data_IF_321281579549
#
_entry.id   IF_321281579549
#
_cell.length_a   1.000
_cell.length_b   1.000
_cell.length_c   1.000
_cell.angle_alpha   90.00
_cell.angle_beta   90.00
_cell.angle_gamma   90.00
#
_symmetry.space_group_name_H-M   'P 1'
#
loop_
_entity.id
_entity.type
_entity.pdbx_description
1 polymer ?
#
# COMPACT_ATOMS: atom_id res chain seq x y z
N UNK A 1 -1.73 17.76 -7.94
CA UNK A 1 -2.32 16.43 -7.98
C UNK A 1 -2.92 15.23 -7.12
N UNK A 2 -3.68 14.53 -6.43
CA UNK A 2 -3.69 14.11 -5.49
C UNK A 2 -4.41 12.90 -5.81
N UNK A 3 -4.70 12.07 -4.43
CA UNK A 3 -4.71 10.44 -4.41
C UNK A 3 -5.71 9.85 -5.40
N UNK A 4 -6.64 10.58 -5.58
CA UNK A 4 -7.45 9.84 -6.58
C UNK A 4 -7.33 10.02 -8.17
N UNK A 5 -6.45 10.76 -8.33
CA UNK A 5 -5.84 11.08 -9.51
C UNK A 5 -4.72 9.83 -9.63
N UNK A 6 -3.97 9.56 -8.62
CA UNK A 6 -3.15 8.80 -9.07
C UNK A 6 -3.64 7.30 -9.42
N UNK A 7 -4.70 7.14 -8.49
CA UNK A 7 -5.77 5.94 -8.36
C UNK A 7 -6.67 5.22 -10.06
N UNK A 8 -7.00 6.60 -10.16
CA UNK A 8 -7.49 7.11 -11.66
C UNK A 8 -6.80 6.28 -12.74
N UNK A 9 -5.58 7.04 -12.84
CA UNK A 9 -4.61 7.31 -14.08
C UNK A 9 -4.41 6.04 -14.87
N UNK A 10 -3.96 5.88 -15.61
CA UNK A 10 -2.92 4.91 -16.48
C UNK A 10 -2.10 4.56 -16.34
N UNK A 11 -1.52 3.47 -15.81
CA UNK A 11 -0.32 2.64 -14.89
C UNK A 11 0.29 2.05 -16.29
N UNK A 12 1.73 2.60 -16.37
CA UNK A 12 2.82 2.14 -16.96
C UNK A 12 4.18 1.69 -16.44
N UNK A 13 5.02 0.86 -17.02
CA UNK A 13 6.05 0.67 -16.56
C UNK A 13 5.90 -0.43 -15.34
N UNK A 14 4.66 -1.38 -15.02
CA UNK A 14 4.72 -2.35 -14.38
C UNK A 14 5.42 -3.01 -13.91
N UNK A 15 6.22 -3.06 -12.84
CA UNK A 15 6.80 -4.54 -12.29
C UNK A 15 5.96 -4.67 -10.74
N UNK A 16 5.47 -5.90 -11.02
CA UNK A 16 5.01 -6.43 -9.77
C UNK A 16 5.68 -7.39 -8.55
N UNK A 17 7.03 -7.24 -9.06
CA UNK A 17 7.98 -8.05 -7.86
C UNK A 17 7.43 -9.52 -7.56
N UNK A 18 8.20 -10.02 -6.74
CA UNK A 18 7.91 -11.51 -6.09
C UNK A 18 7.46 -11.43 -4.40
N UNK A 19 6.81 -12.45 -3.88
CA UNK A 19 6.91 -12.22 -2.42
C UNK A 19 8.11 -12.37 -2.00
N UNK A 20 8.92 -11.65 -0.45
CA UNK A 20 9.99 -12.15 0.15
C UNK A 20 9.62 -12.02 1.35
N UNK A 21 10.46 -12.13 2.15
CA UNK A 21 10.46 -12.00 4.24
C UNK A 21 11.42 -11.49 3.79
N UNK A 22 11.56 -10.85 5.61
CA UNK A 22 12.92 -9.90 6.14
C UNK A 22 12.57 -8.99 6.02
N UNK A 23 13.57 -8.42 6.04
CA UNK A 23 14.37 -6.60 5.68
C UNK A 23 13.86 -6.76 3.89
N UNK A 24 12.69 -5.29 3.94
CA UNK A 24 12.52 -4.90 2.80
C UNK A 24 14.01 -3.94 2.16
N UNK A 25 15.02 -4.15 0.98
CA UNK A 25 16.03 -3.46 0.36
C UNK A 25 15.41 -1.90 0.12
N UNK A 26 16.33 -0.89 0.86
CA UNK A 26 16.05 0.26 0.11
C UNK A 26 15.96 0.79 -1.03
N UNK A 27 16.53 0.62 -2.08
CA UNK A 27 16.15 0.48 -3.57
C UNK A 27 15.35 0.17 -3.64
N UNK A 28 14.33 -0.84 -3.06
CA UNK A 28 12.84 -1.22 -3.57
C UNK A 28 11.69 -0.31 -2.83
N UNK A 29 12.01 0.11 -1.28
CA UNK A 29 11.54 0.95 -0.95
C UNK A 29 11.78 2.25 -0.53
N UNK A 30 12.51 3.03 -0.97
CA UNK A 30 13.58 4.19 -0.61
C UNK A 30 12.81 4.83 0.52
N UNK A 31 13.40 4.74 1.99
CA UNK A 31 12.77 5.58 3.02
C UNK A 31 14.10 6.07 4.33
N UNK A 32 15.43 6.87 3.97
CA UNK A 32 16.05 7.10 4.65
C UNK A 32 15.76 7.56 5.93
N UNK A 33 14.63 8.78 5.79
CA UNK A 33 14.22 8.91 6.97
C UNK A 33 13.49 8.10 7.95
N UNK A 34 13.10 6.89 7.51
CA UNK A 34 12.07 6.04 8.77
C UNK A 34 12.72 5.48 9.26
N UNK A 35 12.76 5.27 10.98
CA UNK A 35 12.86 4.85 11.54
C UNK A 35 13.87 3.12 11.53
N UNK A 36 14.84 2.93 12.09
CA UNK A 36 15.50 1.84 11.70
C UNK A 36 14.71 0.29 11.43
N UNK A 37 13.46 0.16 12.43
CA UNK A 37 12.63 -0.78 12.30
C UNK A 37 11.58 -0.72 11.36
N UNK A 38 11.45 0.34 10.82
CA UNK A 38 9.94 1.00 10.25
C UNK A 38 9.51 -0.41 9.04
N UNK A 39 10.27 -0.77 8.80
CA UNK A 39 10.68 -2.02 7.25
C UNK A 39 11.07 -3.68 7.63
N UNK A 40 11.29 -3.68 9.03
CA UNK A 40 11.93 -4.59 9.47
C UNK A 40 11.21 -5.85 10.03
N UNK A 41 10.21 -6.59 9.36
CA UNK A 41 8.63 -7.54 9.13
C UNK A 41 9.57 -8.61 10.15
N UNK A 42 8.61 -9.22 11.22
CA UNK A 42 9.31 -10.65 11.74
C UNK A 42 9.02 -11.73 10.71
N UNK A 43 9.37 -12.68 10.67
CA UNK A 43 9.48 -14.40 9.79
C UNK A 43 8.20 -14.42 9.20
N UNK A 44 7.10 -13.95 10.43
CA UNK A 44 5.81 -14.32 9.43
C UNK A 44 4.98 -13.72 8.96
N UNK A 45 5.58 -12.33 8.47
CA UNK A 45 5.35 -11.65 7.66
C UNK A 45 6.07 -11.55 6.21
N UNK A 46 4.99 -11.41 5.04
CA UNK A 46 5.51 -11.48 3.91
C UNK A 46 5.03 -10.50 3.22
N UNK A 47 6.15 -9.81 2.31
CA UNK A 47 5.88 -8.73 1.56
C UNK A 47 6.33 -8.23 0.03
N UNK A 48 5.48 -7.52 -0.66
CA UNK A 48 5.78 -7.62 -2.10
C UNK A 48 5.48 -6.10 -2.43
N UNK A 49 6.32 -5.49 -3.32
CA UNK A 49 6.46 -4.37 -4.07
C UNK A 49 6.19 -4.27 -5.30
N UNK A 50 5.10 -3.41 -5.37
CA UNK A 50 4.61 -3.20 -6.98
C UNK A 50 5.52 -2.02 -7.10
N UNK A 51 5.63 -1.38 -8.81
CA UNK A 51 6.39 -0.32 -8.91
C UNK A 51 5.50 0.12 -10.23
N UNK A 52 5.07 1.57 -10.63
CA UNK A 52 4.98 1.74 -12.30
C UNK A 52 4.93 3.64 -12.37
N UNK A 53 4.70 4.00 -13.12
CA UNK A 53 4.47 5.15 -13.35
C UNK A 53 3.02 5.62 -13.56
N UNK A 54 2.20 6.27 -13.00
CA UNK A 54 1.09 7.35 -13.01
C UNK A 54 1.33 8.67 -13.10
N UNK A 55 0.86 9.26 -14.06
CA UNK A 55 0.79 10.90 -14.21
C UNK A 55 2.07 11.26 -14.18
N UNK A 56 3.00 11.00 -14.75
CA UNK A 56 4.72 11.33 -14.29
C UNK A 56 5.60 10.94 -12.97
N UNK A 57 5.08 10.23 -12.18
CA UNK A 57 5.02 9.88 -11.13
C UNK A 57 5.71 8.47 -10.83
N UNK A 58 7.00 8.09 -10.56
CA UNK A 58 7.17 6.99 -9.89
C UNK A 58 6.58 6.56 -8.82
N UNK A 59 6.09 5.53 -8.42
CA UNK A 59 4.81 4.71 -8.17
C UNK A 59 4.95 3.56 -6.88
N UNK A 60 4.95 3.08 -6.12
CA UNK A 60 5.10 1.98 -5.53
C UNK A 60 4.23 1.91 -4.42
N UNK A 61 3.57 0.67 -4.57
CA UNK A 61 2.82 -0.18 -3.39
C UNK A 61 3.82 -1.48 -2.61
N UNK A 62 3.64 -0.74 -1.36
CA UNK A 62 4.15 -1.80 -0.44
C UNK A 62 2.92 -2.73 0.18
N UNK A 63 3.06 -3.93 -0.24
CA UNK A 63 2.31 -5.18 0.58
C UNK A 63 3.15 -5.62 1.82
N UNK A 64 1.91 -6.11 2.56
CA UNK A 64 2.23 -6.42 3.24
C UNK A 64 1.48 -7.54 4.21
N UNK A 65 1.26 -8.50 4.42
CA UNK A 65 0.43 -9.41 5.25
C UNK A 65 1.48 -10.75 6.22
N UNK A 66 0.22 -10.77 6.79
CA UNK A 66 0.48 -12.34 7.90
C UNK A 66 -0.87 -13.16 8.00
N UNK A 67 -0.73 -14.07 7.23
CA UNK A 67 -1.82 -14.92 7.22
C UNK A 67 -2.36 -15.42 8.77
N UNK A 68 -1.42 -15.74 9.35
CA UNK A 68 -2.12 -16.58 10.55
C UNK A 68 -2.57 -15.37 11.54
N UNK A 69 -1.88 -13.90 11.60
CA UNK A 69 -2.51 -12.96 12.37
C UNK A 69 -3.82 -12.69 12.03
N UNK A 70 -4.06 -12.53 10.18
CA UNK A 70 -4.96 -11.99 9.42
C UNK A 70 -4.37 -10.72 9.13
N UNK A 71 -3.30 -10.22 8.67
CA UNK A 71 -3.14 -8.71 8.80
C UNK A 71 -3.07 -8.93 7.15
N UNK A 72 -3.66 -7.60 6.78
CA UNK A 72 -3.25 -7.00 5.32
C UNK A 72 -2.74 -5.56 5.34
N UNK A 73 -1.73 -5.14 4.63
CA UNK A 73 -1.57 -3.96 4.64
C UNK A 73 -1.02 -3.65 2.80
N UNK A 74 -1.74 -2.29 2.06
CA UNK A 74 -1.17 -2.44 0.46
C UNK A 74 -1.00 -0.86 1.23
N UNK A 75 0.37 -0.28 1.01
CA UNK A 75 0.56 1.27 1.42
C UNK A 75 1.15 1.58 -0.28
N UNK A 76 0.31 2.47 -0.50
CA UNK A 76 1.03 3.63 -1.77
C UNK A 76 1.77 4.92 -1.08
N UNK A 77 2.73 4.77 -2.45
CA UNK A 77 3.29 5.68 -2.33
C UNK A 77 3.80 6.39 -3.35
N UNK A 78 4.31 7.71 -3.48
CA UNK A 78 5.51 8.23 -4.40
C UNK A 78 6.69 8.42 -4.24
N UNK A 79 7.25 8.13 -5.07
CA UNK A 79 9.31 7.92 -5.07
C UNK A 79 9.15 9.95 -4.94
N UNK A 80 9.82 10.80 -4.63
CA UNK A 80 10.55 12.29 -4.26
C UNK A 80 11.81 12.41 -3.72
N UNK A 81 12.65 12.72 -4.40
CA UNK A 81 14.09 12.96 -3.71
C UNK A 81 15.04 11.73 -3.12
N UNK A 82 14.35 10.26 -3.93
CA UNK A 82 14.74 9.57 -3.59
C UNK A 82 14.16 8.65 -1.63
N UNK A 83 12.95 9.86 -1.76
CA UNK A 83 12.20 8.77 -0.05
C UNK A 83 10.89 8.27 -1.09
N UNK A 84 10.50 7.42 -0.31
CA UNK A 84 9.01 7.16 -0.66
C UNK A 84 7.52 7.84 0.34
N UNK A 85 7.05 8.62 -0.02
CA UNK A 85 5.85 9.65 0.57
C UNK A 85 4.77 8.89 0.24
N UNK A 86 4.31 8.23 1.38
CA UNK A 86 3.09 7.34 1.39
C UNK A 86 2.16 8.17 1.62
N UNK A 87 0.74 7.69 0.78
CA UNK A 87 0.06 8.60 -0.10
C UNK A 87 -1.38 7.75 0.89
N UNK A 88 -1.03 6.58 1.35
CA UNK A 88 -2.47 5.83 0.99
C UNK A 88 -2.17 4.36 1.94
N UNK A 89 -2.64 4.18 2.93
CA UNK A 89 -2.36 2.98 3.81
C UNK A 89 -3.90 1.97 3.72
N UNK A 90 -3.99 0.99 3.37
CA UNK A 90 -5.48 0.22 2.89
C UNK A 90 -5.11 -1.11 3.85
N UNK A 91 -5.56 -0.91 4.95
CA UNK A 91 -5.34 -2.14 5.82
C UNK A 91 -6.39 -2.73 5.92
N UNK A 92 -5.95 -4.20 6.68
CA UNK A 92 -6.74 -4.93 7.37
C UNK A 92 -6.42 -5.77 8.42
N UNK A 93 -7.08 -5.33 9.77
CA UNK A 93 -6.79 -6.51 11.29
C UNK A 93 -7.83 -7.00 11.21
N UNK A 94 -7.11 -8.52 11.64
CA UNK A 94 -8.78 -9.37 12.29
C UNK A 94 -8.81 -8.82 13.50
N UNK A 95 -7.69 -7.98 14.52
CA UNK A 95 -8.42 -7.08 15.64
C UNK A 95 -8.72 -6.35 16.10
N UNK A 96 -9.12 -5.42 14.58
CA UNK A 96 -9.31 -4.67 14.52
C UNK A 96 -11.04 -4.18 14.07
N UNK A 97 -11.98 -3.12 14.08
CA UNK A 97 -12.78 -3.25 13.41
C UNK A 97 -12.75 -3.39 12.06
N UNK A 98 -12.90 -3.42 11.02
CA UNK A 98 -12.34 -3.96 9.91
C UNK A 98 -11.65 -3.36 8.82
N UNK A 99 -12.21 -3.24 7.57
CA UNK A 99 -11.35 -2.34 6.69
C UNK A 99 -11.37 -0.90 7.22
N UNK A 100 -9.88 -0.86 6.98
CA UNK A 100 -10.00 1.50 7.18
C UNK A 100 -8.81 1.15 6.30
N UNK A 101 -8.76 2.50 5.95
CA UNK A 101 -7.79 3.13 5.18
C UNK A 101 -6.96 4.66 5.76
N UNK A 102 -5.93 4.58 5.59
CA UNK A 102 -4.96 6.14 6.25
C UNK A 102 -4.63 6.58 4.72
N UNK A 103 -5.39 7.73 4.71
CA UNK A 103 -5.28 8.73 3.19
C UNK A 103 -4.73 9.87 3.49
N UNK A 104 -3.86 10.37 2.94
CA UNK A 104 -3.60 11.96 2.64
C UNK A 104 -4.67 12.72 1.73
N UNK A 105 -5.09 12.96 2.10
CA UNK A 105 -5.83 13.75 0.83
C UNK A 105 -5.90 15.82 0.98
N UNK A 106 -4.67 15.80 0.39
CA UNK A 106 -3.98 16.92 0.13
C UNK A 106 -3.43 17.27 -1.54
N UNK A 107 -2.95 18.29 -2.02
CA UNK A 107 -2.06 18.13 -2.87
C UNK A 107 -0.88 17.06 -2.91
N UNK A 108 -0.50 16.33 -3.69
CA UNK A 108 1.09 15.93 -3.73
C UNK A 108 2.10 17.24 -3.36
N UNK A 109 2.27 18.39 -4.00
CA UNK A 109 3.16 19.19 -3.88
C UNK A 109 3.11 19.76 -2.38
N UNK A 110 2.08 19.49 -1.38
CA UNK A 110 1.83 20.02 -0.39
C UNK A 110 2.08 19.13 0.75
N UNK A 111 2.57 17.70 0.76
CA UNK A 111 3.16 16.85 1.34
C UNK A 111 4.29 16.89 1.75
N UNK A 112 4.76 17.33 2.88
CA UNK A 112 6.09 17.34 3.58
C UNK A 112 7.12 15.92 3.70
N UNK A 113 8.01 15.66 2.34
CA UNK A 113 8.91 14.41 2.24
C UNK A 113 9.16 13.79 3.70
N UNK A 114 9.51 14.48 4.98
CA UNK A 114 9.95 13.95 6.43
C UNK A 114 8.47 13.34 7.25
N UNK A 115 7.32 13.12 6.51
CA UNK A 115 6.23 12.09 7.01
C UNK A 115 5.86 10.86 6.26
N UNK A 116 7.17 10.30 6.30
CA UNK A 116 6.61 9.04 5.95
C UNK A 116 5.33 7.84 5.98
N UNK A 117 4.81 8.61 6.83
CA UNK A 117 3.71 7.74 7.42
C UNK A 117 2.11 8.56 8.06
N UNK A 118 3.09 9.25 9.07
CA UNK A 118 1.63 9.95 9.95
C UNK A 118 1.05 11.61 9.42
N UNK A 119 0.12 11.99 9.50
CA UNK A 119 -1.06 12.71 9.24
C UNK A 119 -2.14 12.15 8.54
N UNK A 120 -2.22 10.89 7.89
CA UNK A 120 -3.17 10.52 7.22
C UNK A 120 -4.71 10.68 7.67
N UNK A 121 -5.82 10.93 7.17
CA UNK A 121 -6.90 11.06 7.78
C UNK A 121 -7.19 9.35 7.70
N UNK A 122 -7.68 8.85 8.91
CA UNK A 122 -8.28 6.98 8.77
C UNK A 122 -9.68 7.37 8.58
N UNK A 123 -10.00 6.32 7.76
CA UNK A 123 -11.55 6.32 7.25
C UNK A 123 -11.51 5.07 6.68
N UNK A 124 -12.89 4.49 7.63
CA UNK A 124 -13.56 5.06 8.34
C UNK A 124 -12.72 5.32 9.74
N UNK A 125 -13.24 6.16 10.72
CA UNK A 125 -12.96 6.41 12.09
C UNK A 125 -12.85 5.06 13.01
N UNK A 126 -12.10 4.68 13.85
CA UNK A 126 -12.22 3.35 14.32
C UNK A 126 -13.30 3.10 15.63
N UNK A 127 -14.06 4.04 15.87
CA UNK A 127 -15.39 4.03 16.66
C UNK A 127 -16.80 4.07 15.73
N UNK A 128 -16.52 4.41 14.49
CA UNK A 128 -17.59 4.31 13.03
C UNK A 128 -17.94 2.99 12.84
N UNK A 129 -19.10 2.70 11.82
CA UNK A 129 -19.27 1.88 11.46
C UNK A 129 -18.64 1.27 10.09
N UNK A 130 -17.72 0.13 10.12
CA UNK A 130 -17.35 -0.35 9.00
C UNK A 130 -17.94 -1.13 7.85
N UNK A 131 -17.89 -0.93 6.82
CA UNK A 131 -19.05 -1.62 6.07
C UNK A 131 -18.17 -3.11 5.92
N UNK A 132 -16.82 -3.70 5.92
CA UNK A 132 -16.29 -4.98 5.71
C UNK A 132 -16.13 -5.15 6.92
N UNK A 133 -15.66 -5.95 7.61
CA UNK A 133 -15.54 -6.53 8.73
C UNK A 133 -14.73 -7.50 8.74
N UNK A 134 -15.01 -8.22 7.58
CA UNK A 134 -13.57 -9.61 6.80
C UNK A 134 -12.78 -9.61 5.71
N UNK A 135 -12.03 -9.94 6.09
CA UNK A 135 -11.41 -9.83 4.65
C UNK A 135 -11.82 -11.40 3.95
N UNK A 136 -12.50 -10.63 2.49
CA UNK A 136 -12.95 -11.47 1.69
C UNK A 136 -12.54 -10.62 0.17
N UNK A 137 -11.63 -11.13 -0.44
CA UNK A 137 -11.69 -10.95 -1.85
C UNK A 137 -12.21 -11.67 -2.84
N UNK A 138 -12.89 -11.39 -3.49
CA UNK A 138 -13.96 -12.59 -4.27
C UNK A 138 -14.56 -13.27 -3.53
N UNK A 139 -14.77 -13.78 -2.77
CA UNK A 139 -15.29 -14.73 -1.75
C UNK A 139 -14.19 -15.44 -1.01
N UNK A 140 -12.66 -15.53 -1.63
CA UNK A 140 -11.72 -16.33 -1.31
C UNK A 140 -11.01 -15.41 0.15
N UNK A 141 -10.39 -16.19 1.33
CA UNK A 141 -9.96 -15.53 2.22
C UNK A 141 -8.36 -15.34 2.09
N UNK A 142 -8.09 -14.35 2.81
CA UNK A 142 -6.77 -13.80 2.86
C UNK A 142 -5.15 -14.90 2.70
N UNK A 143 -4.49 -14.56 1.56
CA UNK A 143 -3.72 -15.43 1.05
C UNK A 143 -2.94 -14.46 0.63
N UNK A 144 -1.50 -15.35 0.19
CA UNK A 144 -0.62 -14.23 -0.91
C UNK A 144 -1.15 -13.62 -1.98
N UNK A 145 -2.04 -14.68 -2.48
CA UNK A 145 -2.54 -14.22 -4.13
C UNK A 145 -3.45 -13.59 -3.57
N UNK A 146 -3.89 -13.57 -2.68
CA UNK A 146 -5.45 -12.79 -2.71
C UNK A 146 -5.29 -11.47 -2.02
N UNK A 147 -4.01 -11.44 -1.41
CA UNK A 147 -3.63 -10.51 -1.00
C UNK A 147 -2.62 -9.22 -1.85
N UNK A 148 -2.41 -9.76 -3.30
CA UNK A 148 -2.06 -9.22 -4.12
C UNK A 148 -2.92 -8.87 -4.82
N UNK A 149 -3.97 -9.91 -5.73
CA UNK A 149 -5.15 -9.33 -6.37
C UNK A 149 -6.22 -8.18 -5.72
N UNK A 150 -6.19 -8.14 -4.32
CA UNK A 150 -6.93 -7.55 -3.49
C UNK A 150 -6.12 -5.83 -4.06
N UNK A 151 -4.95 -5.60 -3.58
CA UNK A 151 -4.13 -4.75 -4.10
C UNK A 151 -4.23 -3.70 -5.67
N UNK A 152 -3.94 -4.96 -6.31
CA UNK A 152 -4.35 -4.79 -8.19
C UNK A 152 -5.53 -4.03 -8.24
N UNK A 153 -6.72 -5.10 -7.51
CA UNK A 153 -7.64 -3.92 -7.58
C UNK A 153 -8.07 -2.58 -7.29
N UNK A 154 -7.58 -2.60 -5.83
CA UNK A 154 -7.75 -1.44 -5.13
C UNK A 154 -6.75 -0.16 -5.57
N UNK A 155 -5.76 -0.85 -6.06
CA UNK A 155 -4.94 0.62 -6.60
C UNK A 155 -5.24 0.56 -8.55
N UNK A 156 -5.99 0.45 -8.99
CA UNK A 156 -6.27 -0.20 -10.16
C UNK A 156 -4.78 -0.57 -11.11
N UNK A 157 -4.39 -1.64 -11.10
CA UNK A 157 -3.35 -1.80 -11.79
C UNK A 157 -3.76 -2.56 -13.06
N UNK A 158 -4.19 -3.10 -12.86
CA UNK A 158 -5.05 -4.16 -13.78
C UNK A 158 -5.50 -3.26 -15.10
N UNK A 159 -5.57 -2.19 -14.91
CA UNK A 159 -5.23 -1.08 -15.70
C UNK A 159 -3.98 -1.05 -16.93
N UNK A 160 -3.16 -1.63 -16.71
CA UNK A 160 -1.97 -1.28 -16.92
C UNK A 160 -2.07 -2.02 -18.15
N UNK A 161 -1.60 -1.27 -19.64
CA UNK A 161 -1.26 -1.98 -21.05
C UNK A 161 -0.07 -2.91 -20.23
N UNK A 162 -0.49 -4.19 -21.43
CA UNK A 162 0.42 -5.32 -21.37
C UNK A 162 0.01 -6.29 -19.96
N UNK A 163 -0.80 -6.17 -19.06
CA UNK A 163 -1.65 -6.83 -18.23
C UNK A 163 -2.09 -8.34 -18.64
N UNK A 164 -1.29 -9.43 -19.34
CA UNK A 164 -1.92 -10.89 -19.70
C UNK A 164 -2.33 -11.51 -18.38
#
# INVERSE_FOLDING_TARGET
MNLRGIIAADKSAVDTGDWKRGEIPRPKWPSRRAKAKAYKYGQQYQWRIISFMAEGHDCRVLLLFNESKRIFRASLGVIRGGETLVICDYEYHASEPGWHCHARCVDLSNLNPSHNRFGGVRLPKANAYHRRVEFRHLKQPLSAQTAFNCAISIFRIDKAEGMV
#
